data_IF_125026285755
#
_entry.id   IF_125026285755
#
_cell.length_a   1.000
_cell.length_b   1.000
_cell.length_c   1.000
_cell.angle_alpha   90.00
_cell.angle_beta   90.00
_cell.angle_gamma   90.00
#
_symmetry.space_group_name_H-M   'P 1'
#
loop_
_entity.id
_entity.type
_entity.pdbx_description
1 polymer ?
#
# COMPACT_ATOMS: atom_id res chain seq x y z
N UNK A 1 11.40 5.54 -11.01
CA UNK A 1 11.50 6.85 -10.86
C UNK A 1 10.83 6.79 -9.83
N UNK A 2 11.19 7.86 -8.51
CA UNK A 2 10.87 7.63 -7.32
C UNK A 2 10.95 9.09 -6.59
N UNK A 3 10.39 9.64 -5.40
CA UNK A 3 10.61 11.04 -5.37
C UNK A 3 9.78 11.88 -5.63
N UNK A 4 9.21 12.37 -4.68
CA UNK A 4 8.09 13.57 -4.72
C UNK A 4 7.14 12.92 -5.57
N UNK A 5 6.18 13.66 -6.52
CA UNK A 5 5.59 12.79 -7.39
C UNK A 5 5.55 13.06 -8.87
N UNK A 6 6.24 11.62 -9.59
CA UNK A 6 6.62 11.65 -10.38
C UNK A 6 5.92 12.22 -11.83
N UNK A 7 4.72 11.98 -11.52
CA UNK A 7 3.25 12.20 -12.71
C UNK A 7 3.25 13.66 -13.07
N UNK A 8 4.01 14.59 -12.15
CA UNK A 8 4.25 16.26 -12.13
C UNK A 8 5.05 16.59 -12.65
N UNK A 9 6.15 15.61 -12.44
CA UNK A 9 7.64 16.13 -12.76
C UNK A 9 7.75 15.79 -14.41
N UNK A 10 8.50 17.27 -14.55
CA UNK A 10 8.77 17.50 -15.99
C UNK A 10 10.02 16.37 -16.13
N UNK A 11 10.80 15.97 -15.27
CA UNK A 11 12.02 15.06 -15.73
C UNK A 11 11.47 13.88 -16.05
N UNK A 12 10.07 13.16 -15.75
CA UNK A 12 8.96 12.38 -15.75
C UNK A 12 9.28 11.69 -17.44
N UNK A 13 8.77 13.34 -17.87
CA UNK A 13 8.09 12.98 -19.12
C UNK A 13 9.28 12.97 -19.92
N UNK A 14 10.52 13.87 -19.79
CA UNK A 14 11.68 13.96 -20.76
C UNK A 14 12.02 12.25 -20.35
N UNK A 15 12.35 11.74 -19.49
CA UNK A 15 12.90 9.86 -19.61
C UNK A 15 11.88 10.01 -20.81
N UNK A 16 10.23 9.48 -20.51
CA UNK A 16 9.49 9.08 -21.36
C UNK A 16 9.63 9.26 -22.70
N UNK A 17 9.87 10.51 -23.02
CA UNK A 17 10.08 11.18 -24.70
C UNK A 17 11.60 10.25 -25.34
N UNK A 18 12.72 10.77 -23.83
CA UNK A 18 13.78 9.76 -24.86
C UNK A 18 13.54 8.28 -24.69
N UNK A 19 13.06 7.56 -24.15
CA UNK A 19 12.46 5.98 -24.01
C UNK A 19 11.56 6.05 -25.45
N UNK A 20 10.69 6.52 -25.67
CA UNK A 20 9.81 6.62 -26.90
C UNK A 20 10.49 6.89 -28.26
N UNK A 21 11.67 7.88 -28.36
CA UNK A 21 12.91 8.46 -29.47
C UNK A 21 13.68 7.09 -29.52
N UNK A 22 14.12 6.15 -28.12
CA UNK A 22 15.29 4.90 -28.38
C UNK A 22 14.76 3.96 -27.52
N UNK A 23 13.80 3.17 -28.58
CA UNK A 23 13.04 2.29 -27.78
C UNK A 23 13.99 1.03 -27.35
N UNK A 24 13.95 -0.07 -26.28
CA UNK A 24 14.76 -0.97 -25.84
C UNK A 24 14.06 -2.15 -25.18
N UNK A 25 13.99 -3.01 -26.16
CA UNK A 25 13.36 -4.39 -25.85
C UNK A 25 13.85 -5.02 -24.55
N UNK A 26 14.64 -4.57 -24.03
CA UNK A 26 15.66 -5.14 -22.71
C UNK A 26 15.19 -3.84 -21.69
N UNK A 27 14.49 -3.12 -21.44
CA UNK A 27 14.87 -2.46 -20.79
C UNK A 27 13.51 -2.62 -19.49
N UNK A 28 13.24 -1.99 -18.32
CA UNK A 28 12.64 -2.37 -17.27
C UNK A 28 12.48 -0.91 -16.67
N UNK A 29 11.29 -0.39 -17.39
CA UNK A 29 11.32 0.92 -16.34
C UNK A 29 9.99 1.28 -15.34
N UNK A 30 10.16 2.08 -14.03
CA UNK A 30 9.57 1.67 -12.80
C UNK A 30 9.18 3.39 -12.53
N UNK A 31 8.03 3.20 -12.17
CA UNK A 31 7.09 4.42 -11.51
C UNK A 31 6.58 4.57 -10.22
N UNK A 32 6.85 5.04 -8.94
CA UNK A 32 6.35 4.80 -8.22
C UNK A 32 5.01 6.12 -8.14
N UNK A 33 3.98 6.11 -7.62
CA UNK A 33 3.42 7.34 -7.58
C UNK A 33 2.14 6.38 -6.32
N UNK A 34 1.44 7.58 -6.26
CA UNK A 34 -0.29 7.75 -5.51
C UNK A 34 -0.94 7.78 -6.23
N UNK A 35 -1.04 8.33 -7.06
CA UNK A 35 -1.65 8.57 -8.45
C UNK A 35 -3.01 9.76 -8.17
N UNK A 36 -2.34 10.79 -6.72
CA UNK A 36 -2.96 11.55 -6.56
C UNK A 36 -2.56 13.06 -7.78
N UNK A 37 -3.05 13.00 -8.58
CA UNK A 37 -2.88 13.86 -9.68
C UNK A 37 -4.47 14.75 -10.21
N UNK A 38 -3.99 15.43 -11.32
CA UNK A 38 -5.19 15.93 -11.68
C UNK A 38 -5.35 15.29 -12.64
N UNK A 39 -6.51 15.14 -13.53
CA UNK A 39 -7.16 14.62 -14.33
C UNK A 39 -6.23 15.27 -15.54
N UNK A 40 -5.66 16.20 -15.79
CA UNK A 40 -4.81 16.55 -17.12
C UNK A 40 -3.75 15.67 -17.02
N UNK A 41 -2.83 15.71 -15.98
CA UNK A 41 -1.55 15.03 -15.37
C UNK A 41 -2.07 13.31 -15.39
N UNK A 42 -3.10 13.04 -14.98
CA UNK A 42 -3.12 11.66 -15.40
C UNK A 42 -3.67 11.53 -16.33
N UNK A 43 -4.47 11.89 -17.29
CA UNK A 43 -4.46 11.63 -18.70
C UNK A 43 -3.08 11.64 -19.77
N UNK A 44 -2.42 12.50 -19.59
CA UNK A 44 -1.08 12.69 -20.05
C UNK A 44 -0.38 11.84 -19.98
N UNK A 45 -0.22 11.10 -18.63
CA UNK A 45 0.93 9.74 -17.62
C UNK A 45 0.19 8.82 -18.61
N UNK A 46 -1.24 8.27 -18.83
CA UNK A 46 -1.55 7.28 -19.41
C UNK A 46 -1.69 7.10 -21.05
N UNK A 47 -1.50 8.09 -21.46
CA UNK A 47 -1.16 8.11 -22.69
C UNK A 47 0.65 7.49 -23.23
N UNK A 48 1.34 8.54 -22.43
CA UNK A 48 2.98 8.42 -22.24
C UNK A 48 2.61 6.79 -22.04
N UNK A 49 2.44 6.11 -21.19
CA UNK A 49 2.83 4.40 -20.39
C UNK A 49 2.27 3.69 -22.06
N UNK A 50 0.86 3.94 -22.16
CA UNK A 50 0.53 3.10 -22.87
C UNK A 50 1.33 3.17 -24.36
N UNK A 51 2.04 4.37 -25.22
CA UNK A 51 2.79 4.20 -25.93
C UNK A 51 4.42 3.33 -26.03
N UNK A 52 4.80 3.71 -24.51
CA UNK A 52 5.57 3.19 -24.10
C UNK A 52 5.63 1.35 -24.22
N UNK A 53 4.55 0.87 -22.83
CA UNK A 53 4.25 -0.46 -23.50
C UNK A 53 4.20 -1.01 -24.84
N UNK A 54 3.76 -0.31 -25.93
CA UNK A 54 3.63 -0.78 -26.93
C UNK A 54 4.73 -1.19 -27.73
N UNK A 55 5.49 -1.78 -27.40
CA UNK A 55 6.80 -2.69 -27.75
C UNK A 55 8.12 -2.31 -27.61
N UNK A 56 7.79 -0.83 -26.88
CA UNK A 56 8.85 0.08 -26.80
C UNK A 56 10.31 -0.39 -25.76
N UNK A 57 9.37 -0.79 -24.95
CA UNK A 57 10.75 -1.71 -23.23
C UNK A 57 10.35 -2.90 -23.33
N UNK A 58 10.66 -3.67 -22.27
CA UNK A 58 10.27 -5.15 -22.03
C UNK A 58 9.19 -5.35 -21.09
N UNK A 59 9.37 -4.15 -19.85
CA UNK A 59 8.03 -4.43 -19.16
C UNK A 59 8.03 -2.93 -18.18
N UNK A 60 6.87 -2.73 -17.75
CA UNK A 60 6.91 -1.54 -16.90
C UNK A 60 5.89 -1.84 -16.05
N UNK A 61 6.10 -1.10 -14.63
CA UNK A 61 6.17 -1.07 -13.52
C UNK A 61 5.66 -0.60 -12.52
N UNK A 62 4.33 -0.22 -12.22
CA UNK A 62 3.62 0.71 -11.76
C UNK A 62 3.87 0.29 -10.27
N UNK A 63 4.40 1.29 -9.32
CA UNK A 63 4.09 1.17 -7.58
C UNK A 63 3.26 2.22 -7.36
N UNK A 64 2.18 1.66 -6.80
CA UNK A 64 1.09 2.68 -6.03
C UNK A 64 1.48 2.15 -4.29
N UNK A 65 1.55 3.37 -3.55
CA UNK A 65 2.06 3.49 -2.25
C UNK A 65 0.24 3.45 -1.11
N UNK A 66 -0.04 2.23 -0.75
CA UNK A 66 -1.52 2.21 -0.19
C UNK A 66 -1.56 1.22 1.14
N UNK A 67 -1.45 1.77 2.26
CA UNK A 67 -1.35 1.35 3.76
C UNK A 67 -2.15 0.52 4.10
N UNK A 68 -3.57 1.04 3.44
CA UNK A 68 -4.77 0.56 4.02
C UNK A 68 -6.19 0.95 3.09
N UNK A 69 -7.22 0.43 3.34
CA UNK A 69 -8.31 0.52 2.80
C UNK A 69 -9.50 1.71 3.20
N UNK A 70 -9.95 2.91 1.96
CA UNK A 70 -11.08 3.41 2.26
C UNK A 70 -10.64 4.74 2.98
N UNK A 71 -11.69 5.31 3.96
CA UNK A 71 -11.24 6.59 4.90
C UNK A 71 -10.16 6.49 5.88
N UNK A 72 -10.04 4.98 6.10
CA UNK A 72 -8.22 4.77 7.17
C UNK A 72 -7.21 4.81 5.99
N UNK A 73 -7.20 4.61 4.80
CA UNK A 73 -5.94 4.92 4.06
C UNK A 73 -5.42 6.23 3.76
N UNK A 74 -6.84 7.27 3.32
CA UNK A 74 -7.21 8.64 3.43
C UNK A 74 -6.46 9.36 4.17
N UNK A 75 -6.84 9.05 5.73
CA UNK A 75 -6.26 9.06 7.36
C UNK A 75 -4.54 9.12 7.52
N UNK A 76 -4.23 7.68 6.65
CA UNK A 76 -2.90 7.34 6.90
C UNK A 76 -2.40 8.75 5.77
N UNK A 77 -2.46 9.31 4.75
CA UNK A 77 -2.09 9.44 3.52
C UNK A 77 -2.74 10.27 3.37
N UNK A 78 -2.47 11.61 4.32
CA UNK A 78 -3.27 12.97 3.63
C UNK A 78 -3.42 13.59 1.91
N UNK A 79 -5.00 13.59 1.42
CA UNK A 79 -5.05 14.00 0.22
C UNK A 79 -5.12 13.15 -0.95
N UNK A 80 -5.05 11.70 0.05
CA UNK A 80 -5.33 10.53 -0.85
C UNK A 80 -7.16 10.68 -1.53
N UNK A 81 -7.65 10.56 -2.09
CA UNK A 81 -8.80 10.04 -2.79
C UNK A 81 -9.20 8.81 -2.41
N UNK A 82 -9.15 7.73 -1.92
CA UNK A 82 -9.16 6.62 -2.60
C UNK A 82 -10.16 5.68 -2.90
N UNK A 83 -11.21 6.73 -3.74
CA UNK A 83 -11.92 5.82 -4.74
C UNK A 83 -11.48 6.55 -5.83
N UNK A 84 -11.19 7.61 -6.12
CA UNK A 84 -10.61 7.97 -7.51
C UNK A 84 -9.03 7.10 -7.49
N UNK A 85 -8.05 6.94 -6.38
CA UNK A 85 -7.12 5.97 -6.46
C UNK A 85 -7.06 4.64 -7.11
N UNK A 86 -8.37 4.01 -6.66
CA UNK A 86 -8.64 2.61 -6.76
C UNK A 86 -9.30 2.77 -8.30
N UNK A 87 -10.39 3.29 -8.59
CA UNK A 87 -10.80 3.72 -10.20
C UNK A 87 -9.64 3.93 -10.93
N UNK A 88 -8.64 4.91 -10.94
CA UNK A 88 -7.03 4.66 -11.50
C UNK A 88 -6.70 3.48 -11.68
N UNK A 89 -6.29 2.98 -10.55
CA UNK A 89 -5.98 1.18 -10.86
C UNK A 89 -6.48 0.46 -11.64
N UNK A 90 -7.96 0.54 -11.98
CA UNK A 90 -8.65 -0.15 -12.18
C UNK A 90 -8.72 0.76 -14.11
N UNK A 91 -8.77 1.04 -14.59
CA UNK A 91 -8.30 2.13 -15.45
C UNK A 91 -6.90 1.67 -16.30
N UNK A 92 -5.63 2.25 -15.30
CA UNK A 92 -4.58 1.61 -15.62
C UNK A 92 -3.85 0.41 -16.21
N UNK A 93 -5.02 -0.77 -15.13
CA UNK A 93 -4.64 -2.13 -15.13
C UNK A 93 -5.41 -2.62 -16.57
N UNK A 94 -6.68 -1.69 -17.12
CA UNK A 94 -7.43 -1.90 -18.28
C UNK A 94 -7.04 -1.69 -19.27
N UNK A 95 -6.52 -0.20 -19.39
CA UNK A 95 -5.89 0.60 -20.71
C UNK A 95 -4.90 0.25 -21.20
N UNK A 96 -3.85 -0.31 -20.22
CA UNK A 96 -2.27 -0.35 -20.20
C UNK A 96 -2.09 -2.20 -19.87
N UNK A 97 -2.61 -2.84 -21.05
CA UNK A 97 -2.81 -4.35 -20.72
C UNK A 97 -1.25 -5.19 -21.32
N UNK A 98 -0.69 -4.91 -21.99
CA UNK A 98 0.56 -5.39 -22.22
C UNK A 98 1.97 -4.52 -21.87
N UNK A 99 2.75 -5.88 -21.08
CA UNK A 99 4.03 -5.08 -20.78
C UNK A 99 4.45 -4.53 -19.31
N UNK A 100 3.19 -4.61 -19.15
CA UNK A 100 3.00 -3.84 -17.43
C UNK A 100 2.51 -4.76 -16.25
N UNK A 101 2.99 -4.42 -15.55
CA UNK A 101 2.42 -5.04 -13.94
C UNK A 101 2.33 -3.73 -13.18
N UNK A 102 1.49 -3.71 -11.81
CA UNK A 102 1.32 -2.89 -10.68
C UNK A 102 1.27 -3.44 -9.31
N UNK A 103 1.80 -2.51 -9.15
CA UNK A 103 2.58 -3.05 -7.01
C UNK A 103 2.02 -2.41 -6.28
N UNK A 104 1.20 -2.93 -5.53
CA UNK A 104 1.14 -1.88 -4.23
C UNK A 104 2.11 -2.20 -3.18
N UNK A 105 2.69 -0.89 -3.00
CA UNK A 105 3.70 -0.84 -1.65
C UNK A 105 2.37 -0.95 -0.54
N UNK A 106 2.88 -1.74 0.62
CA UNK A 106 1.74 -1.35 1.74
C UNK A 106 2.91 -1.67 3.12
N UNK A 107 2.88 -0.21 3.40
CA UNK A 107 3.70 -0.01 4.56
C UNK A 107 3.36 -0.57 5.81
N UNK A 108 3.56 -1.64 6.22
CA UNK A 108 3.04 -1.91 7.38
C UNK A 108 3.29 -1.14 8.74
N UNK A 109 2.31 -1.19 8.94
CA UNK A 109 2.60 0.03 10.50
C UNK A 109 1.27 0.02 11.34
N UNK A 110 1.40 -0.05 12.52
CA UNK A 110 -0.09 0.19 13.44
C UNK A 110 -1.18 0.65 13.15
N UNK A 111 -1.33 1.55 11.97
CA UNK A 111 -2.93 1.99 11.63
C UNK A 111 -3.19 0.53 10.73
N UNK A 112 -2.27 -0.12 9.83
CA UNK A 112 -2.69 -0.57 8.35
C UNK A 112 -3.30 -1.98 8.74
N UNK A 113 -2.94 -2.56 10.34
CA UNK A 113 -3.41 -3.69 10.51
C UNK A 113 -5.03 -3.58 10.74
N UNK A 114 -5.66 -2.43 10.70
CA UNK A 114 -6.81 -2.31 10.67
C UNK A 114 -7.98 -2.68 9.69
N UNK A 115 -7.32 -2.63 8.49
CA UNK A 115 -7.88 -2.62 6.92
C UNK A 115 -7.31 -3.61 6.47
N UNK A 116 -6.19 -4.18 6.73
CA UNK A 116 -5.48 -5.05 5.49
C UNK A 116 -6.30 -6.28 4.97
N UNK A 117 -7.18 -6.66 5.56
CA UNK A 117 -8.25 -7.69 4.93
C UNK A 117 -8.66 -7.30 4.02
N UNK A 118 -9.47 -5.78 3.87
CA UNK A 118 -10.07 -4.96 2.92
C UNK A 118 -9.36 -5.12 1.44
N UNK A 119 -7.63 -4.32 2.09
CA UNK A 119 -7.26 -4.19 1.09
C UNK A 119 -6.28 -5.23 0.18
N UNK A 120 -6.43 -6.21 0.94
CA UNK A 120 -5.59 -7.87 0.63
C UNK A 120 -6.76 -8.53 -0.73
N UNK A 121 -8.56 -8.52 0.04
CA UNK A 121 -9.53 -8.65 -0.76
C UNK A 121 -9.62 -7.97 -2.27
N UNK A 122 -9.51 -6.57 -1.77
CA UNK A 122 -9.69 -5.98 -3.26
C UNK A 122 -8.51 -6.45 -4.07
N UNK A 123 -6.60 -6.55 -3.73
CA UNK A 123 -5.56 -7.00 -4.49
C UNK A 123 -6.36 -8.18 -4.92
N UNK A 124 -6.22 -8.91 -4.46
CA UNK A 124 -7.04 -10.55 -4.81
C UNK A 124 -8.57 -10.42 -5.85
N UNK A 125 -9.24 -9.78 -5.76
CA UNK A 125 -10.10 -9.11 -6.84
C UNK A 125 -9.37 -8.66 -7.94
N UNK A 126 -8.54 -7.64 -8.37
CA UNK A 126 -7.58 -7.52 -9.04
C UNK A 126 -7.26 -8.43 -9.62
N UNK A 127 -6.41 -9.20 -9.24
CA UNK A 127 -5.75 -10.60 -9.60
C UNK A 127 -6.70 -11.40 -10.39
N UNK A 128 -7.74 -11.40 -10.06
CA UNK A 128 -8.71 -12.31 -10.85
C UNK A 128 -8.92 -11.76 -12.11
N UNK A 129 -9.17 -10.36 -12.02
CA UNK A 129 -9.68 -9.69 -13.49
C UNK A 129 -9.03 -9.89 -14.01
N UNK A 130 -7.50 -8.90 -14.23
CA UNK A 130 -6.39 -8.78 -14.77
C UNK A 130 -5.26 -9.60 -14.81
N UNK A 131 -5.20 -10.35 -14.07
CA UNK A 131 -3.93 -11.24 -14.14
C UNK A 131 -4.45 -12.73 -14.81
N UNK A 132 -4.43 -12.54 -16.08
CA UNK A 132 -4.88 -13.66 -17.27
C UNK A 132 -3.85 -14.74 -17.45
N UNK A 133 -2.61 -13.86 -18.17
CA UNK A 133 -1.46 -14.51 -18.67
C UNK A 133 0.07 -14.60 -17.97
N UNK A 134 -0.04 -14.03 -17.23
CA UNK A 134 0.75 -14.05 -16.47
C UNK A 134 0.32 -12.50 -15.19
N UNK A 135 1.11 -12.68 -13.88
CA UNK A 135 0.66 -11.97 -12.54
C UNK A 135 0.78 -10.62 -13.37
N UNK A 136 -0.16 -10.27 -13.17
CA UNK A 136 -0.22 -8.33 -13.44
C UNK A 136 -0.06 -7.79 -11.99
N UNK A 137 -0.56 -8.21 -11.14
CA UNK A 137 -1.16 -7.27 -9.72
C UNK A 137 -0.12 -7.94 -8.41
N UNK A 138 0.51 -7.36 -8.26
CA UNK A 138 1.29 -7.79 -7.01
C UNK A 138 1.22 -6.69 -5.66
N UNK A 139 1.97 -7.13 -4.70
CA UNK A 139 2.08 -6.02 -3.69
C UNK A 139 3.38 -6.65 -2.85
N UNK A 140 3.88 -5.70 -2.06
CA UNK A 140 4.96 -5.85 -0.93
C UNK A 140 4.81 -5.41 0.09
N UNK A 141 5.24 -5.70 1.31
CA UNK A 141 5.14 -5.27 2.81
C UNK A 141 5.85 -5.02 3.51
N UNK A 142 6.56 -3.68 3.04
CA UNK A 142 7.79 -2.92 3.51
C UNK A 142 7.34 -2.76 5.51
N UNK A 143 7.81 -3.24 6.14
CA UNK A 143 7.90 -3.07 7.80
C UNK A 143 8.19 -1.19 8.01
N UNK A 144 7.25 -0.62 8.67
CA UNK A 144 7.79 0.48 9.46
C UNK A 144 8.12 0.55 10.74
N UNK A 145 9.46 0.54 10.64
CA UNK A 145 10.55 0.53 11.76
C UNK A 145 10.48 2.24 12.72
N UNK A 146 11.04 2.85 11.89
CA UNK A 146 10.77 4.31 12.64
C UNK A 146 9.85 4.80 11.64
N UNK A 147 9.27 6.30 12.66
CA UNK A 147 9.38 6.41 14.24
C UNK A 147 8.88 5.32 15.02
N UNK A 148 9.57 4.86 16.27
CA UNK A 148 9.07 3.61 17.10
C UNK A 148 7.30 3.77 16.98
N UNK A 149 6.99 5.14 17.50
CA UNK A 149 5.18 5.31 17.79
C UNK A 149 4.38 4.63 16.57
N UNK A 150 5.00 4.65 15.40
CA UNK A 150 4.03 4.38 13.90
C UNK A 150 4.75 2.52 13.87
N UNK A 151 5.44 1.74 14.60
CA UNK A 151 5.69 0.79 14.39
C UNK A 151 4.79 -0.48 14.69
N UNK A 152 4.26 -1.78 14.24
CA UNK A 152 3.16 -3.12 14.84
C UNK A 152 3.64 -3.15 16.32
N UNK A 153 5.29 -2.97 16.71
CA UNK A 153 5.38 -3.86 17.96
C UNK A 153 4.90 -3.11 19.05
N UNK A 154 4.30 -1.76 18.92
CA UNK A 154 3.74 -1.20 19.77
C UNK A 154 2.30 -1.55 20.12
N UNK A 155 1.33 -2.23 19.34
CA UNK A 155 0.20 -2.76 19.44
C UNK A 155 0.44 -4.03 20.37
N UNK A 156 -1.35 -4.39 20.67
CA UNK A 156 -1.37 -4.99 21.84
C UNK A 156 -1.51 -6.67 21.22
N UNK A 157 -1.30 -7.92 22.02
CA UNK A 157 -1.22 -8.97 20.96
C UNK A 157 -2.33 -9.52 20.39
N UNK A 158 -3.54 -9.03 20.66
CA UNK A 158 -4.57 -9.62 20.05
C UNK A 158 -4.96 -8.96 18.58
N UNK A 159 -4.09 -7.91 18.06
CA UNK A 159 -3.63 -7.61 16.52
C UNK A 159 -2.78 -8.31 16.07
N UNK A 160 -2.15 -9.07 16.59
CA UNK A 160 -1.21 -10.48 16.04
C UNK A 160 -2.60 -11.70 15.69
N UNK A 161 -3.41 -12.03 16.31
CA UNK A 161 -4.90 -12.71 16.18
C UNK A 161 -5.08 -12.40 14.95
N UNK A 162 -5.58 -10.76 14.80
CA UNK A 162 -6.37 -10.39 13.67
C UNK A 162 -5.03 -10.84 12.12
N UNK A 163 -3.97 -10.49 12.49
CA UNK A 163 -2.96 -10.59 12.05
C UNK A 163 -2.94 -12.47 10.99
N UNK A 164 -3.01 -13.12 11.94
CA UNK A 164 -2.96 -14.41 11.68
C UNK A 164 -4.84 -15.17 11.08
N UNK A 165 -5.29 -14.65 11.70
CA UNK A 165 -6.75 -14.70 10.65
C UNK A 165 -6.36 -14.53 9.32
N UNK A 166 -5.90 -13.39 9.06
CA UNK A 166 -5.72 -12.67 7.68
C UNK A 166 -5.07 -13.79 6.72
N UNK A 167 -4.13 -14.06 7.49
CA UNK A 167 -2.60 -14.73 7.26
C UNK A 167 -3.87 -16.44 6.52
N UNK A 168 -4.62 -17.16 7.41
CA UNK A 168 -5.24 -18.32 7.87
C UNK A 168 -5.94 -18.23 6.62
N UNK A 169 -6.67 -17.10 6.49
CA UNK A 169 -7.29 -16.49 5.07
C UNK A 169 -6.95 -16.51 3.68
N UNK A 170 -5.75 -16.10 3.69
CA UNK A 170 -4.68 -16.03 2.12
C UNK A 170 -4.74 -17.22 2.31
N UNK A 171 -4.36 -18.20 3.31
CA UNK A 171 -3.70 -20.11 2.87
C UNK A 171 -4.99 -20.08 1.82
N UNK A 172 -6.33 -20.03 2.42
CA UNK A 172 -6.98 -20.35 1.76
C UNK A 172 -7.50 -20.06 0.14
N UNK A 173 -6.84 -19.05 -0.16
CA UNK A 173 -6.76 -18.15 -1.77
C UNK A 173 -5.24 -17.87 -2.08
N UNK A 174 -4.78 -19.46 -2.04
CA UNK A 174 -3.21 -19.56 -2.18
C UNK A 174 -3.80 -19.79 -3.67
N UNK A 175 -2.71 -19.60 -4.75
CA UNK A 175 -3.22 -20.40 -6.09
C UNK A 175 -2.55 -21.28 -6.39
N UNK A 176 -3.58 -22.18 -7.34
CA UNK A 176 -4.11 -23.23 -7.87
C UNK A 176 -3.01 -23.27 -9.36
N UNK A 177 -2.71 -25.12 -9.94
CA UNK A 177 -2.44 -24.70 -11.04
C UNK A 177 -3.64 -24.53 -12.14
N UNK A 178 -4.94 -24.83 -11.97
CA UNK A 178 -5.97 -24.56 -12.43
C UNK A 178 -6.27 -23.07 -12.70
N UNK A 179 -6.12 -22.24 -11.51
CA UNK A 179 -6.34 -20.80 -11.60
C UNK A 179 -4.80 -20.22 -11.32
N UNK A 180 -4.00 -20.44 -12.16
CA UNK A 180 -2.16 -19.36 -12.33
C UNK A 180 -2.67 -17.92 -12.00
N UNK A 181 -1.73 -17.31 -11.17
CA UNK A 181 -2.07 -15.97 -11.02
C UNK A 181 -2.82 -15.43 -10.24
N UNK A 182 -3.95 -15.88 -10.00
CA UNK A 182 -5.31 -15.25 -9.51
C UNK A 182 -5.45 -15.79 -7.77
N UNK A 183 -4.42 -15.95 -7.26
CA UNK A 183 -4.53 -16.56 -5.64
C UNK A 183 -3.28 -15.77 -5.30
N UNK A 184 -3.21 -16.33 -3.75
CA UNK A 184 -1.88 -15.28 -2.62
C UNK A 184 -0.55 -16.40 -3.26
N UNK A 185 0.81 -16.21 -3.73
CA UNK A 185 2.16 -16.58 -3.47
C UNK A 185 2.49 -17.10 -1.78
N UNK A 186 2.99 -18.16 -2.01
CA UNK A 186 3.75 -18.50 -1.06
C UNK A 186 4.70 -17.72 0.13
N UNK A 187 5.58 -16.91 -0.72
CA UNK A 187 6.48 -15.83 -0.44
C UNK A 187 5.48 -14.56 -0.19
N UNK A 188 4.66 -14.36 -0.12
CA UNK A 188 3.56 -13.36 -0.18
C UNK A 188 2.80 -13.55 1.53
N UNK A 189 2.71 -14.95 1.99
CA UNK A 189 2.42 -15.51 3.31
C UNK A 189 3.38 -15.57 4.37
N UNK A 190 4.51 -15.76 3.57
CA UNK A 190 5.70 -16.12 4.54
C UNK A 190 6.37 -14.66 5.28
N UNK A 191 6.14 -13.61 4.21
CA UNK A 191 6.04 -11.60 4.75
C UNK A 191 5.34 -11.64 5.68
N UNK A 192 4.00 -12.05 5.51
CA UNK A 192 2.71 -11.54 6.80
C UNK A 192 3.01 -12.33 8.00
N UNK A 193 3.75 -13.43 7.77
CA UNK A 193 3.98 -14.49 9.15
C UNK A 193 5.67 -13.92 9.54
N UNK A 194 6.56 -13.17 9.10
CA UNK A 194 7.72 -13.07 9.32
C UNK A 194 7.09 -11.21 10.33
N UNK A 195 6.19 -10.86 9.87
CA UNK A 195 5.74 -9.36 10.27
C UNK A 195 4.80 -10.12 11.43
N UNK A 196 4.05 -10.18 11.63
CA UNK A 196 3.57 -11.59 12.69
C UNK A 196 4.55 -11.48 13.73
N UNK A 197 5.63 -12.10 13.49
CA UNK A 197 6.72 -12.98 14.40
C UNK A 197 7.25 -11.71 15.23
N UNK A 198 7.84 -10.53 14.16
CA UNK A 198 7.95 -9.24 14.32
C UNK A 198 7.70 -8.48 15.36
N UNK A 199 6.09 -8.21 15.16
CA UNK A 199 5.20 -7.89 15.74
C UNK A 199 5.33 -8.68 17.45
N UNK A 200 5.28 -9.20 17.48
CA UNK A 200 5.17 -10.61 18.74
C UNK A 200 5.96 -10.42 19.41
N UNK A 201 7.95 -10.03 18.49
CA UNK A 201 9.39 -10.26 19.25
C UNK A 201 9.05 -9.29 20.28
N UNK A 202 8.44 -8.16 20.71
CA UNK A 202 8.68 -6.75 21.44
C UNK A 202 7.51 -6.54 22.58
N UNK A 203 6.47 -7.84 22.88
CA UNK A 203 5.80 -7.97 23.58
C UNK A 203 6.16 -6.99 25.29
N UNK A 204 7.66 -7.77 25.67
CA UNK A 204 7.84 -7.51 26.58
C UNK A 204 8.61 -6.55 27.11
N UNK A 205 8.64 -5.90 26.09
CA UNK A 205 9.42 -4.22 25.87
C UNK A 205 8.54 -2.86 26.44
N UNK A 206 8.52 -2.47 27.43
CA UNK A 206 7.91 -1.25 27.76
C UNK A 206 8.02 0.00 26.21
N UNK A 207 6.67 -0.13 26.13
CA UNK A 207 6.73 1.26 24.84
C UNK A 207 5.80 2.23 25.05
N UNK A 208 5.61 2.40 26.57
CA UNK A 208 4.87 3.55 27.23
C UNK A 208 5.04 4.79 26.49
N UNK A 209 6.58 5.39 26.45
CA UNK A 209 6.61 6.55 25.30
C UNK A 209 6.76 6.78 24.12
N UNK A 210 6.68 5.27 23.36
CA UNK A 210 5.75 5.45 21.82
C UNK A 210 4.66 5.47 21.62
N UNK A 211 3.90 4.69 22.56
CA UNK A 211 2.21 5.01 23.21
C UNK A 211 1.94 6.49 23.18
N UNK A 212 2.53 7.09 24.09
CA UNK A 212 2.27 8.38 24.43
C UNK A 212 2.56 9.39 23.29
N UNK A 213 4.00 9.13 22.78
CA UNK A 213 3.83 10.08 21.43
C UNK A 213 3.37 9.54 20.31
N UNK A 214 2.74 8.71 19.84
CA UNK A 214 1.87 7.99 19.18
C UNK A 214 0.21 9.12 19.38
N UNK A 215 -0.32 8.77 20.48
CA UNK A 215 -1.40 9.90 20.96
C UNK A 215 -1.01 11.04 20.58
N UNK A 216 0.03 11.60 21.20
CA UNK A 216 0.40 13.19 20.79
C UNK A 216 0.33 13.84 19.57
N UNK A 217 1.10 12.77 18.29
CA UNK A 217 1.01 12.99 17.22
C UNK A 217 0.11 12.76 15.90
N UNK A 218 -1.19 11.87 16.77
CA UNK A 218 -2.52 11.98 15.78
C UNK A 218 -3.71 12.41 16.67
N UNK A 219 -3.22 13.56 17.79
CA UNK A 219 -4.44 14.24 17.92
C UNK A 219 -3.76 15.54 17.55
N UNK A 220 -2.26 16.15 17.30
CA UNK A 220 -2.32 17.05 16.65
C UNK A 220 -2.16 16.68 15.36
N UNK A 221 -2.44 15.79 14.71
CA UNK A 221 -2.67 15.40 13.03
C UNK A 221 -4.32 15.60 13.62
N UNK A 222 -5.39 15.02 14.16
CA UNK A 222 -6.52 15.55 13.89
C UNK A 222 -6.84 17.20 14.28
N UNK A 223 -6.46 17.69 15.23
CA UNK A 223 -6.79 18.92 15.00
C UNK A 223 -6.23 19.86 13.94
N UNK A 224 -5.27 19.45 13.50
CA UNK A 224 -4.57 20.43 12.07
C UNK A 224 -5.42 20.29 10.74
N UNK A 225 -6.21 18.65 10.96
CA UNK A 225 -6.97 18.05 9.40
C UNK A 225 -8.18 18.40 10.00
N UNK A 226 -8.69 18.26 10.92
CA UNK A 226 -9.90 18.20 11.37
C UNK A 226 -10.71 16.64 11.59
N UNK A 227 -10.23 15.97 11.40
CA UNK A 227 -9.87 14.47 11.43
C UNK A 227 -10.54 14.21 12.92
N UNK A 228 -10.65 13.48 12.70
CA UNK A 228 -11.47 11.87 13.90
C UNK A 228 -10.88 10.79 14.13
N UNK A 229 -9.54 9.95 14.87
CA UNK A 229 -9.07 8.98 15.12
C UNK A 229 -10.00 8.04 15.63
N UNK A 230 -11.03 8.37 16.35
CA UNK A 230 -11.85 7.27 17.31
C UNK A 230 -12.94 7.39 16.03
N UNK A 231 -13.01 8.21 15.38
CA UNK A 231 -14.29 7.81 13.90
C UNK A 231 -13.78 6.89 12.69
N UNK A 232 -12.63 7.02 12.63
CA UNK A 232 -11.67 6.40 11.37
C UNK A 232 -11.37 5.05 12.07
N UNK A 233 -10.87 4.90 12.90
CA UNK A 233 -10.53 3.67 13.69
C UNK A 233 -10.86 3.20 14.80
N UNK A 234 -12.73 3.03 15.14
CA UNK A 234 -13.31 2.74 15.94
C UNK A 234 -12.75 1.58 16.48
N UNK A 235 -12.15 0.32 16.16
CA UNK A 235 -12.19 -0.52 16.56
C UNK A 235 -10.63 -0.78 17.31
N UNK A 236 -10.05 0.10 17.37
CA UNK A 236 -8.68 0.88 17.79
C UNK A 236 -8.79 1.85 19.48
N UNK A 237 -10.28 2.06 19.73
CA UNK A 237 -10.81 3.39 20.73
C UNK A 237 -10.30 2.44 22.15
N UNK A 238 -10.07 1.18 22.63
CA UNK A 238 -9.49 0.80 23.61
C UNK A 238 -7.85 1.14 23.85
N UNK A 239 -7.63 0.94 22.60
CA UNK A 239 -5.85 1.71 22.59
C UNK A 239 -5.23 2.89 22.26
N UNK A 240 -6.52 3.46 21.61
CA UNK A 240 -6.04 4.65 21.97
C UNK A 240 -6.54 5.16 23.13
N UNK A 241 -7.17 4.71 24.21
CA UNK A 241 -7.49 5.75 25.45
C UNK A 241 -6.48 5.50 26.04
N UNK A 242 -5.48 3.80 26.08
CA UNK A 242 -4.15 3.50 26.69
C UNK A 242 -2.92 4.35 26.34
N UNK A 243 -3.02 5.29 24.91
CA UNK A 243 -1.72 5.34 24.41
C UNK A 243 -2.30 7.30 24.96
N UNK A 244 -3.36 7.50 25.36
CA UNK A 244 -3.65 8.80 25.56
C UNK A 244 -3.33 8.98 27.06
N UNK A 245 -3.44 7.91 28.67
CA UNK A 245 -3.52 7.25 29.52
C UNK A 245 -1.86 7.59 29.49
N UNK A 246 -0.50 7.12 28.82
CA UNK A 246 0.81 7.16 28.72
C UNK A 246 1.01 8.67 28.73
N UNK A 247 0.57 9.41 27.69
CA UNK A 247 0.50 10.45 27.63
C UNK A 247 0.04 11.75 28.66
N UNK A 248 -0.41 11.17 29.12
CA UNK A 248 -0.77 12.07 30.19
C UNK A 248 0.21 11.98 31.77
N UNK A 249 1.08 10.52 31.58
CA UNK A 249 1.92 10.05 32.35
C UNK A 249 3.29 10.71 31.98
N UNK A 250 3.75 11.28 31.20
CA UNK A 250 5.16 11.63 30.33
C UNK A 250 5.15 13.45 30.12
#
# INVERSE_FOLDING_TARGET
MTGGEPLMDKNTYRVFDYVLENPSPKLHLNVTSNFSVDEKSWQKYLTYVKQICDGRIEHFMQYVSLDGWGAQAEYMRHGLDFDLLWDRVNQFLTEVPNYSSLTFIVTMNNLSVTSLDKLFAGILGLRKVYSTTYQRVWFDTPVLREPAWQSLQILPESYAEKLEWLWAWMVRQIETEEAPFKGFKDYELHRLDRDIAWMLSAQLTNHSRAKADFYRFFSEHDRRRGTDFVKTFPEMRSWWEECAYHARQS
#
